data_IF_218016274923
#
_entry.id   IF_218016274923
#
_cell.length_a   1.000
_cell.length_b   1.000
_cell.length_c   1.000
_cell.angle_alpha   90.00
_cell.angle_beta   90.00
_cell.angle_gamma   90.00
#
_symmetry.space_group_name_H-M   'P 1'
#
loop_
_entity.id
_entity.type
_entity.pdbx_description
1 polymer ?
#
# COMPACT_ATOMS: atom_id res chain seq x y z
N UNK A 1 -6.06 7.31 8.20
CA UNK A 1 -6.43 6.59 6.72
C UNK A 1 -7.31 5.81 6.68
N UNK A 2 -8.10 5.27 6.96
CA UNK A 2 -9.45 4.09 7.67
C UNK A 2 -10.62 5.07 7.85
N UNK A 3 -10.22 6.55 7.89
CA UNK A 3 -12.04 6.89 8.69
C UNK A 3 -12.49 8.14 7.41
N UNK A 4 -13.63 8.72 7.77
CA UNK A 4 -14.16 9.96 7.05
C UNK A 4 -13.85 9.32 5.18
N UNK A 5 -14.12 8.34 4.92
CA UNK A 5 -13.94 7.98 3.41
C UNK A 5 -14.89 8.93 2.73
N UNK A 6 -14.44 9.63 1.79
CA UNK A 6 -15.92 10.08 0.69
C UNK A 6 -16.58 9.00 -0.07
N UNK A 7 -17.62 9.49 -0.49
CA UNK A 7 -18.59 8.44 -1.03
C UNK A 7 -17.98 8.10 -2.38
N UNK A 8 -17.11 9.04 -3.60
CA UNK A 8 -16.25 8.34 -4.37
C UNK A 8 -14.81 7.37 -4.14
N UNK A 9 -14.39 8.03 -3.18
CA UNK A 9 -13.33 6.65 -2.41
C UNK A 9 -14.21 5.56 -2.29
N UNK A 10 -15.24 5.08 -1.75
CA UNK A 10 -16.09 4.10 -0.90
C UNK A 10 -16.41 3.34 -2.83
N UNK A 11 -16.87 4.23 -3.61
CA UNK A 11 -17.89 3.53 -4.73
C UNK A 11 -16.34 3.27 -5.82
N UNK A 12 -15.49 3.23 -5.50
CA UNK A 12 -13.54 3.09 -6.09
C UNK A 12 -12.94 2.17 -5.68
N UNK A 13 -13.53 1.89 -4.31
CA UNK A 13 -13.20 1.29 -3.13
C UNK A 13 -11.36 1.41 -2.74
N UNK A 14 -11.10 2.50 -2.93
CA UNK A 14 -9.26 3.32 -2.63
C UNK A 14 -9.14 4.67 -2.37
N UNK A 15 -8.67 5.08 -1.10
CA UNK A 15 -8.25 6.58 -1.24
C UNK A 15 -6.70 6.18 -1.50
N UNK A 16 -6.38 7.48 -2.59
CA UNK A 16 -5.33 7.93 -2.65
C UNK A 16 -4.21 8.31 -1.36
N UNK A 17 -2.95 8.08 -0.76
CA UNK A 17 -2.52 8.88 0.09
C UNK A 17 -1.18 9.27 -0.26
N UNK A 18 -0.79 10.65 -0.21
CA UNK A 18 0.44 10.95 -0.62
C UNK A 18 1.53 11.42 0.39
N UNK A 19 2.81 10.26 0.36
CA UNK A 19 3.70 10.38 1.75
C UNK A 19 4.49 11.61 1.32
N UNK A 20 4.89 12.19 2.10
CA UNK A 20 6.20 13.40 2.55
C UNK A 20 7.09 12.70 3.45
N UNK A 21 8.69 13.25 3.29
CA UNK A 21 9.56 13.16 4.15
C UNK A 21 10.08 14.43 4.25
N UNK A 22 11.00 14.37 5.81
CA UNK A 22 11.92 14.99 5.86
C UNK A 22 12.76 14.55 6.52
N UNK A 23 13.94 14.92 6.15
CA UNK A 23 15.38 14.41 6.84
C UNK A 23 16.02 15.56 7.88
N UNK A 24 16.34 15.30 9.53
CA UNK A 24 16.68 16.31 10.10
C UNK A 24 17.34 15.39 10.74
N UNK A 25 19.00 15.37 10.60
CA UNK A 25 20.05 14.96 11.54
C UNK A 25 19.50 13.27 11.14
N UNK A 26 19.69 12.60 12.62
CA UNK A 26 19.25 11.22 12.82
C UNK A 26 18.09 10.84 12.53
N UNK A 27 16.81 11.78 12.50
CA UNK A 27 15.65 11.43 12.65
C UNK A 27 14.72 11.72 11.02
N UNK A 28 13.65 10.53 10.81
CA UNK A 28 12.76 10.62 9.63
C UNK A 28 11.58 11.07 10.26
N UNK A 29 11.32 12.57 9.40
CA UNK A 29 9.52 12.52 9.82
C UNK A 29 8.75 12.37 8.51
N UNK A 30 7.66 11.99 8.95
CA UNK A 30 6.99 11.85 7.86
C UNK A 30 6.08 11.58 7.85
N UNK A 31 4.80 13.48 6.58
CA UNK A 31 3.51 13.44 7.26
C UNK A 31 2.79 12.71 5.52
N UNK A 32 1.45 12.35 6.26
CA UNK A 32 0.71 11.87 4.49
C UNK A 32 -0.67 13.28 4.72
N UNK A 33 -1.49 12.82 3.38
CA UNK A 33 -2.58 13.54 3.18
C UNK A 33 -3.29 12.33 2.37
N UNK A 34 -4.57 12.32 2.44
CA UNK A 34 -5.30 12.42 1.32
C UNK A 34 -5.02 12.58 -0.17
N UNK A 35 -5.32 12.32 -0.90
CA UNK A 35 -5.46 13.14 -2.58
C UNK A 35 -6.64 12.68 -3.52
N UNK A 36 -6.84 13.57 -4.25
CA UNK A 36 -7.62 12.55 -5.32
C UNK A 36 -6.84 12.36 -6.65
N UNK A 37 -7.14 11.50 -7.13
CA UNK A 37 -6.37 10.65 -8.59
C UNK A 37 -6.44 11.41 -9.22
N UNK A 38 -7.50 11.98 -9.62
CA UNK A 38 -8.08 13.22 -10.79
C UNK A 38 -7.09 14.63 -10.57
N UNK A 39 -6.39 14.99 -9.66
CA UNK A 39 -5.52 16.37 -9.79
C UNK A 39 -4.09 15.52 -10.54
N UNK A 40 -4.31 14.40 -10.35
CA UNK A 40 -2.68 13.74 -10.73
C UNK A 40 -1.52 14.49 -9.91
N UNK A 41 -1.81 14.35 -8.94
CA UNK A 41 -0.31 15.00 -7.70
C UNK A 41 0.93 14.81 -7.99
N UNK A 42 2.00 16.29 -8.20
CA UNK A 42 3.14 15.77 -8.88
C UNK A 42 4.14 15.35 -7.48
N UNK A 43 5.03 14.79 -7.54
CA UNK A 43 5.70 14.95 -6.65
C UNK A 43 5.18 14.18 -5.77
N UNK A 44 6.42 13.62 -4.50
CA UNK A 44 6.23 12.52 -3.28
C UNK A 44 5.69 10.60 -3.97
N UNK A 45 5.41 10.24 -2.73
CA UNK A 45 5.19 8.79 -2.65
C UNK A 45 3.52 8.63 -2.70
N UNK A 46 3.18 7.65 -3.58
CA UNK A 46 1.36 7.27 -3.38
C UNK A 46 1.56 5.78 -3.00
N UNK A 47 0.88 5.88 -1.56
CA UNK A 47 -0.25 4.17 -1.58
C UNK A 47 -1.19 4.25 -1.35
N UNK A 48 -1.83 3.21 -2.17
CA UNK A 48 -3.58 3.10 -2.12
C UNK A 48 -3.25 2.70 -0.87
N UNK A 49 -4.74 3.20 -0.27
CA UNK A 49 -5.12 2.21 0.78
C UNK A 49 -6.80 1.67 -0.14
N UNK A 50 -6.56 0.60 0.12
CA UNK A 50 -7.80 -0.35 -0.41
C UNK A 50 -8.83 -0.77 0.64
N UNK A 51 -10.29 -0.25 0.27
CA UNK A 51 -11.15 -0.58 0.99
C UNK A 51 -11.62 -1.96 0.33
N UNK A 52 -11.93 -2.72 1.53
CA UNK A 52 -13.15 -3.91 1.84
C UNK A 52 -13.74 -4.55 2.54
N UNK A 53 -14.96 -5.10 2.95
CA UNK A 53 -15.88 -5.84 3.73
C UNK A 53 -15.26 -7.34 3.29
N UNK A 54 -14.93 -7.75 4.31
CA UNK A 54 -14.39 -8.96 4.49
C UNK A 54 -15.90 -9.79 5.06
N UNK A 55 -16.35 -10.33 3.94
CA UNK A 55 -17.57 -11.48 4.39
C UNK A 55 -17.40 -12.06 5.38
N UNK A 56 -16.33 -12.95 5.99
CA UNK A 56 -16.32 -13.90 6.87
C UNK A 56 -16.65 -13.27 8.16
N UNK A 57 -15.82 -12.40 8.66
CA UNK A 57 -15.90 -11.53 10.05
C UNK A 57 -16.84 -9.99 10.11
N UNK A 58 -17.27 -10.20 8.69
CA UNK A 58 -18.22 -8.89 9.09
C UNK A 58 -17.77 -7.72 9.45
N UNK A 59 -16.93 -7.28 8.52
CA UNK A 59 -16.17 -5.92 9.44
C UNK A 59 -15.27 -4.81 8.06
N UNK A 60 -15.60 -3.71 8.12
CA UNK A 60 -14.70 -2.90 7.02
C UNK A 60 -13.28 -3.25 7.38
N UNK A 61 -12.73 -3.58 5.92
CA UNK A 61 -11.20 -3.65 6.07
C UNK A 61 -10.41 -2.88 5.34
N UNK A 62 -9.01 -2.09 4.94
CA UNK A 62 -8.50 -1.65 4.41
C UNK A 62 -7.27 -2.09 4.11
N UNK A 63 -6.29 -2.00 2.77
CA UNK A 63 -5.33 -2.91 2.93
C UNK A 63 -4.38 -1.72 1.95
N UNK A 64 -2.83 -1.93 2.11
CA UNK A 64 -2.07 -1.88 1.66
C UNK A 64 -1.01 -2.85 0.41
N UNK A 65 -0.62 -2.82 -0.58
CA UNK A 65 -0.08 -3.61 -1.51
C UNK A 65 1.43 -3.46 -1.23
N UNK A 66 2.21 -4.73 -1.63
CA UNK A 66 3.99 -5.00 -0.91
C UNK A 66 4.51 -3.67 -2.00
N UNK A 67 3.63 -3.68 -3.26
CA UNK A 67 4.91 -2.88 -4.03
C UNK A 67 4.86 -1.32 -3.66
N UNK A 68 3.26 -0.82 -3.02
CA UNK A 68 3.87 0.29 -2.40
C UNK A 68 4.48 0.45 -1.12
N UNK A 69 4.25 -0.38 -0.56
CA UNK A 69 5.02 -0.45 0.61
C UNK A 69 6.62 -0.26 0.42
N UNK A 70 7.54 -1.13 -0.68
CA UNK A 70 8.76 -1.09 -0.95
C UNK A 70 8.82 0.30 -1.79
N UNK A 71 7.92 0.65 -2.18
CA UNK A 71 8.21 1.73 -2.58
C UNK A 71 8.47 3.26 -1.61
N UNK A 72 7.14 3.09 -0.59
CA UNK A 72 7.50 4.25 0.75
C UNK A 72 8.21 4.15 1.36
N UNK A 73 8.75 2.61 1.80
CA UNK A 73 10.34 2.50 2.19
C UNK A 73 11.83 2.91 1.63
N UNK A 74 11.46 2.77 -0.20
CA UNK A 74 12.47 3.87 -0.83
C UNK A 74 12.72 4.93 -0.25
N UNK A 75 11.45 5.37 -0.37
CA UNK A 75 11.24 7.06 -0.39
C UNK A 75 11.51 7.46 1.10
N UNK A 76 11.39 6.66 2.27
CA UNK A 76 11.68 7.10 3.44
C UNK A 76 12.95 7.15 3.97
N UNK A 77 13.25 5.83 3.58
CA UNK A 77 14.89 5.62 3.55
C UNK A 77 15.97 6.52 2.38
N UNK A 78 15.70 6.53 1.33
CA UNK A 78 16.30 7.31 0.29
C UNK A 78 16.98 6.32 -0.28
N UNK A 79 16.86 4.97 -0.22
CA UNK A 79 18.29 3.93 -0.15
C UNK A 79 17.09 3.61 -1.23
N UNK A 80 17.99 3.14 -2.84
CA UNK A 80 17.15 2.05 -3.80
C UNK A 80 17.44 0.95 -3.16
N UNK A 81 17.00 0.11 -3.07
CA UNK A 81 16.53 -1.28 -2.60
C UNK A 81 17.08 -2.23 -3.54
N UNK A 82 17.63 -2.95 -3.24
CA UNK A 82 17.94 -4.61 -4.53
C UNK A 82 17.08 -5.17 -4.53
N UNK A 83 17.25 -6.33 -5.58
CA UNK A 83 16.16 -7.17 -5.34
C UNK A 83 16.65 -8.14 -4.31
N UNK A 84 17.57 -8.43 -3.83
CA UNK A 84 17.55 -9.32 -2.69
C UNK A 84 16.96 -8.42 -1.08
N UNK A 85 16.97 -7.43 -1.15
CA UNK A 85 16.97 -6.91 -0.04
C UNK A 85 15.02 -6.58 -0.36
N UNK A 86 14.66 -6.44 -1.93
CA UNK A 86 12.63 -5.89 -1.73
C UNK A 86 12.47 -7.85 -1.43
N UNK A 87 13.18 -8.84 -1.28
CA UNK A 87 12.80 -10.21 -1.64
C UNK A 87 12.89 -10.66 0.17
N UNK A 88 14.16 -10.11 0.84
CA UNK A 88 14.27 -10.21 2.40
C UNK A 88 13.14 -9.44 2.91
N UNK A 89 12.61 -8.09 2.60
CA UNK A 89 11.56 -7.62 3.07
C UNK A 89 10.50 -8.34 2.79
N UNK A 90 9.72 -8.37 1.60
CA UNK A 90 8.59 -9.57 1.25
C UNK A 90 8.72 -10.19 2.16
N UNK A 91 9.43 -11.37 2.57
CA UNK A 91 9.71 -12.46 3.56
C UNK A 91 9.24 -11.94 5.13
N UNK A 92 9.96 -11.46 5.24
CA UNK A 92 9.81 -10.50 7.03
C UNK A 92 7.59 -10.28 6.92
N UNK A 93 7.39 -9.46 6.01
CA UNK A 93 5.98 -8.72 5.53
C UNK A 93 4.89 -10.08 6.08
N UNK A 94 5.36 -11.73 5.08
CA UNK A 94 4.51 -12.99 5.13
C UNK A 94 4.15 -12.95 6.76
N UNK A 95 4.84 -12.41 8.22
CA UNK A 95 4.22 -12.52 8.89
C UNK A 95 3.01 -11.51 9.38
N UNK A 96 2.70 -10.68 8.67
CA UNK A 96 1.27 -10.21 8.81
C UNK A 96 0.30 -10.86 8.09
N UNK A 97 0.28 -12.49 7.64
CA UNK A 97 -0.59 -12.75 7.14
C UNK A 97 -1.22 -12.16 5.86
N UNK A 98 -0.69 -12.10 4.75
CA UNK A 98 -1.46 -11.45 3.42
C UNK A 98 -2.26 -12.04 2.96
N UNK A 99 -3.48 -11.51 2.26
CA UNK A 99 -4.19 -11.63 0.88
C UNK A 99 -3.35 -11.99 -0.38
N UNK A 100 -3.66 -13.32 -0.93
CA UNK A 100 -2.71 -13.27 -2.38
C UNK A 100 -4.13 -13.19 -3.22
N UNK A 101 -4.15 -12.24 -3.70
CA UNK A 101 -4.86 -11.75 -5.20
C UNK A 101 -4.24 -12.25 -6.41
N UNK A 102 -5.13 -12.38 -7.92
CA UNK A 102 -4.30 -12.64 -9.07
C UNK A 102 -5.52 -13.11 -9.91
N UNK A 103 -5.21 -13.66 -10.97
CA UNK A 103 -6.02 -13.85 -11.85
C UNK A 103 -6.14 -15.45 -12.26
N UNK A 104 -7.76 -15.79 -11.66
CA UNK A 104 -8.46 -17.00 -11.61
C UNK A 104 -8.35 -17.54 -10.16
N UNK A 105 -8.21 -16.65 -9.36
CA UNK A 105 -8.72 -16.79 -7.70
C UNK A 105 -10.08 -15.97 -7.73
N UNK A 106 -11.20 -17.23 -7.89
CA UNK A 106 -12.67 -17.11 -7.46
C UNK A 106 -12.99 -15.93 -6.95
N UNK A 107 -12.50 -16.14 -5.34
CA UNK A 107 -12.94 -15.50 -4.07
C UNK A 107 -12.21 -14.10 -4.39
N UNK A 108 -11.50 -13.58 -5.10
CA UNK A 108 -10.82 -12.81 -5.01
C UNK A 108 -10.45 -11.71 -6.19
N UNK A 109 -11.30 -12.34 -7.14
CA UNK A 109 -11.35 -12.10 -8.48
C UNK A 109 -11.79 -10.14 -8.40
N UNK A 110 -12.56 -9.53 -7.31
CA UNK A 110 -13.23 -8.35 -7.94
C UNK A 110 -12.62 -7.80 -6.88
N UNK A 111 -11.53 -7.86 -6.08
CA UNK A 111 -10.43 -6.87 -5.75
C UNK A 111 -9.09 -6.44 -6.68
N UNK A 112 -9.06 -7.99 -7.29
CA UNK A 112 -7.86 -8.07 -8.47
C UNK A 112 -8.74 -6.70 -9.81
N UNK A 113 -9.59 -7.20 -10.32
CA UNK A 113 -10.65 -6.01 -11.35
C UNK A 113 -10.15 -4.78 -10.36
N UNK A 114 -10.88 -4.27 -9.28
CA UNK A 114 -10.46 -2.83 -9.01
C UNK A 114 -9.00 -2.33 -9.02
N UNK A 115 -7.99 -3.70 -8.42
CA UNK A 115 -6.76 -3.04 -8.76
C UNK A 115 -6.23 -2.49 -10.05
N UNK A 116 -6.46 -3.54 -11.17
CA UNK A 116 -6.13 -3.48 -12.62
C UNK A 116 -7.06 -2.39 -12.93
N UNK A 117 -7.98 -1.76 -12.55
CA UNK A 117 -8.88 -0.91 -13.13
C UNK A 117 -8.50 0.84 -13.00
N UNK A 118 -7.43 0.66 -11.59
CA UNK A 118 -6.95 1.68 -11.60
C UNK A 118 -5.94 2.82 -12.71
N UNK A 119 -6.06 3.87 -12.95
CA UNK A 119 -5.39 4.55 -13.62
C UNK A 119 -3.88 4.93 -13.12
N UNK A 120 -4.00 5.29 -11.91
CA UNK A 120 -2.76 6.51 -11.35
C UNK A 120 -2.44 5.49 -10.23
N UNK A 121 -0.86 5.34 -10.15
CA UNK A 121 -0.68 4.49 -9.19
C UNK A 121 -0.24 2.97 -9.77
N UNK A 122 -0.89 2.80 -10.61
CA UNK A 122 -0.91 1.13 -10.94
C UNK A 122 0.05 0.07 -10.26
N UNK A 123 -0.28 -0.87 -9.99
CA UNK A 123 1.02 -1.66 -9.61
C UNK A 123 1.46 -2.39 -10.99
N UNK A 124 2.99 -2.35 -10.97
CA UNK A 124 3.79 -2.23 -12.68
C UNK A 124 4.08 -4.15 -13.55
N UNK A 125 3.37 -5.16 -12.56
CA UNK A 125 3.39 -6.27 -12.54
C UNK A 125 2.18 -6.47 -12.91
N UNK A 126 1.43 -6.60 -13.76
CA UNK A 126 0.34 -7.09 -14.21
C UNK A 126 -0.08 -8.90 -13.96
N UNK A 127 0.89 -9.63 -14.39
CA UNK A 127 0.77 -10.80 -14.45
C UNK A 127 1.10 -11.44 -13.12
N UNK A 128 1.55 -10.74 -12.27
CA UNK A 128 1.89 -11.59 -10.79
C UNK A 128 0.95 -11.68 -9.79
N UNK A 129 0.49 -12.67 -8.97
CA UNK A 129 0.11 -12.08 -7.64
C UNK A 129 0.39 -11.37 -6.60
N UNK A 130 -0.59 -10.16 -6.31
CA UNK A 130 -0.95 -9.37 -5.04
C UNK A 130 -0.52 -9.62 -4.30
N UNK A 131 0.15 -9.09 -3.30
CA UNK A 131 -0.06 -9.26 -1.66
C UNK A 131 -0.37 -8.23 -1.33
N UNK A 132 -1.93 -8.75 -0.12
CA UNK A 132 -2.49 -7.20 0.26
C UNK A 132 -2.13 -7.53 1.27
N UNK A 133 -1.85 -6.70 2.47
CA UNK A 133 -1.44 -6.07 4.02
C UNK A 133 -2.62 -5.41 4.49
N UNK A 134 -3.08 -5.62 5.44
CA UNK A 134 -4.05 -4.50 6.69
C UNK A 134 -3.10 -3.76 6.70
N UNK A 135 -4.05 -2.04 6.17
CA UNK A 135 -3.51 -1.36 6.73
C UNK A 135 -3.00 -0.78 8.61
N UNK A 136 -3.54 -1.38 8.74
CA UNK A 136 -2.84 -1.44 10.45
C UNK A 136 -1.45 -1.64 10.55
N UNK A 137 -1.39 -2.75 9.92
CA UNK A 137 0.06 -2.65 10.13
C UNK A 137 1.29 -1.59 9.01
N UNK A 138 0.99 -1.01 8.47
CA UNK A 138 1.60 -0.19 7.41
C UNK A 138 2.64 0.42 8.13
N UNK A 139 2.28 1.32 9.24
CA UNK A 139 3.43 2.39 9.72
C UNK A 139 4.45 1.32 10.89
N UNK A 140 3.78 0.22 11.53
CA UNK A 140 4.56 -0.74 12.52
C UNK A 140 5.65 -1.46 11.43
N UNK A 141 5.69 -1.79 10.42
CA UNK A 141 6.02 -2.96 9.48
C UNK A 141 7.66 -1.89 8.95
N UNK A 142 6.53 -0.41 8.72
CA UNK A 142 7.56 0.27 8.29
C UNK A 142 9.08 0.85 9.66
N UNK A 143 8.08 0.94 10.48
CA UNK A 143 9.58 1.16 11.94
C UNK A 143 10.58 0.40 12.15
N UNK A 144 9.55 -1.08 12.16
CA UNK A 144 10.49 -2.23 12.13
C UNK A 144 11.50 -2.33 11.24
N UNK A 145 11.76 -1.79 9.81
CA UNK A 145 12.49 -2.04 8.83
C UNK A 145 13.60 -1.09 9.30
N UNK A 146 12.50 0.51 9.08
CA UNK A 146 13.57 1.35 9.52
C UNK A 146 14.57 1.29 10.64
N UNK A 147 14.45 0.76 11.91
CA UNK A 147 15.17 0.44 12.96
C UNK A 147 16.21 -0.53 13.08
N UNK A 148 15.72 -1.24 11.38
CA UNK A 148 17.30 -2.27 11.21
C UNK A 148 18.38 -2.07 10.09
N UNK A 149 18.03 -0.46 9.91
CA UNK A 149 19.31 -0.41 8.87
C UNK A 149 19.74 0.92 9.52
#
# INVERSE_FOLDING_TARGET
MTQSWSQEELNVRRRVVQFFNIRAKKRIMASFKAVDPIERPKNGIFVSCLYWYDKKIQCDKWYFTSTDYLNLLESLTGIRLTSDEKNRIRRNLEEYKPITVGKNKNDSDEIYKDLMSYSFAKPRNVEKDIKLYEWRHLLHAVEKIINKY
#
